data_IF_244212575311
#
_entry.id   IF_244212575311
#
_cell.length_a   1.000
_cell.length_b   1.000
_cell.length_c   1.000
_cell.angle_alpha   90.00
_cell.angle_beta   90.00
_cell.angle_gamma   90.00
#
_symmetry.space_group_name_H-M   'P 1'
#
loop_
_entity.id
_entity.type
_entity.pdbx_description
1 polymer ?
#
# COMPACT_ATOMS: atom_id res chain seq x y z
N UNK A 1 -13.67 -20.10 -23.29
CA UNK A 1 -14.05 -20.94 -22.68
C UNK A 1 -13.07 -21.14 -21.86
N UNK A 2 -13.67 -21.16 -20.47
CA UNK A 2 -12.07 -21.71 -19.28
C UNK A 2 -11.95 -23.05 -19.49
N UNK A 3 -10.63 -23.31 -20.41
CA UNK A 3 -10.25 -24.97 -20.35
C UNK A 3 -9.98 -25.38 -19.28
N UNK A 4 -10.19 -26.91 -18.85
CA UNK A 4 -9.61 -27.94 -18.25
C UNK A 4 -8.37 -26.96 -17.26
N UNK A 5 -7.38 -26.57 -18.05
CA UNK A 5 -5.95 -26.14 -17.55
C UNK A 5 -6.35 -25.10 -17.17
N UNK A 6 -7.08 -24.05 -17.30
CA UNK A 6 -7.56 -22.53 -16.18
C UNK A 6 -7.95 -23.19 -14.84
N UNK A 7 -8.60 -23.99 -14.63
CA UNK A 7 -9.34 -24.78 -13.83
C UNK A 7 -8.26 -25.28 -12.76
N UNK A 8 -7.43 -25.83 -13.34
CA UNK A 8 -6.26 -26.27 -12.49
C UNK A 8 -5.18 -24.97 -12.07
N UNK A 9 -5.26 -23.75 -12.76
CA UNK A 9 -4.50 -22.73 -12.14
C UNK A 9 -5.50 -21.81 -11.04
N UNK A 10 -6.61 -22.02 -11.72
CA UNK A 10 -7.22 -20.58 -10.86
C UNK A 10 -7.52 -20.67 -8.98
N UNK A 11 -7.18 -21.69 -8.38
CA UNK A 11 -7.60 -21.78 -7.27
C UNK A 11 -6.08 -21.24 -6.63
N UNK A 12 -5.19 -21.49 -6.99
CA UNK A 12 -3.86 -20.94 -6.67
C UNK A 12 -3.76 -19.62 -7.31
N UNK A 13 -4.26 -18.30 -8.15
CA UNK A 13 -4.61 -17.50 -8.26
C UNK A 13 -5.51 -16.88 -7.20
N UNK A 14 -6.24 -17.38 -7.18
CA UNK A 14 -7.02 -17.00 -5.62
C UNK A 14 -6.40 -16.91 -4.65
N UNK A 15 -5.64 -18.18 -3.97
CA UNK A 15 -4.57 -17.87 -2.89
C UNK A 15 -3.74 -16.32 -2.52
N UNK A 16 -3.45 -16.33 -4.50
CA UNK A 16 -2.37 -15.33 -4.12
C UNK A 16 -3.32 -13.73 -4.14
N UNK A 17 -4.55 -13.93 -4.59
CA UNK A 17 -5.38 -12.44 -4.41
C UNK A 17 -5.96 -12.39 -3.01
N UNK A 18 -5.90 -13.48 -2.35
CA UNK A 18 -6.22 -13.65 -0.87
C UNK A 18 -5.65 -12.83 -0.08
N UNK A 19 -3.82 -13.64 -0.21
CA UNK A 19 -2.65 -13.00 0.56
C UNK A 19 -2.83 -11.56 0.05
N UNK A 20 -2.84 -11.41 -1.08
CA UNK A 20 -2.68 -9.66 -1.27
C UNK A 20 -3.37 -9.14 -0.78
N UNK A 21 -4.78 -8.99 -0.39
CA UNK A 21 -5.55 -8.59 0.37
C UNK A 21 -5.28 -8.44 1.56
N UNK A 22 -5.11 -9.39 2.19
CA UNK A 22 -4.37 -9.84 3.43
C UNK A 22 -3.41 -8.48 3.76
N UNK A 23 -2.08 -8.72 3.00
CA UNK A 23 -1.26 -7.86 3.47
C UNK A 23 -1.42 -6.13 3.06
N UNK A 24 -2.57 -6.27 1.72
CA UNK A 24 -2.91 -4.98 1.88
C UNK A 24 -3.74 -4.31 2.95
N UNK A 25 -4.89 -5.20 3.07
CA UNK A 25 -5.49 -4.60 5.03
C UNK A 25 -4.53 -4.65 5.70
N UNK A 26 -3.17 -4.85 6.00
CA UNK A 26 -2.62 -4.77 7.01
C UNK A 26 -1.67 -3.74 6.75
N UNK A 27 -1.31 -2.99 5.64
CA UNK A 27 -0.53 -2.00 5.53
C UNK A 27 -1.44 -0.99 6.00
N UNK A 28 -2.87 -0.97 4.87
CA UNK A 28 -3.48 0.53 5.81
C UNK A 28 -4.04 0.09 7.21
N UNK A 29 -4.09 -1.03 7.48
CA UNK A 29 -3.81 -0.43 9.10
C UNK A 29 -2.95 -0.29 10.19
N UNK A 30 -1.57 -0.40 9.45
CA UNK A 30 -0.22 0.56 10.41
C UNK A 30 -0.30 1.61 9.74
N UNK A 31 -1.25 2.25 8.29
CA UNK A 31 -0.54 2.89 8.02
C UNK A 31 -1.77 4.43 8.46
N UNK A 32 -3.12 3.35 9.08
CA UNK A 32 -3.73 4.27 9.73
C UNK A 32 -3.20 4.94 11.14
N UNK A 33 -2.82 3.88 11.90
CA UNK A 33 -1.94 3.21 13.08
C UNK A 33 -1.04 4.68 13.18
N UNK A 34 -0.49 4.60 12.57
CA UNK A 34 1.18 5.39 12.30
C UNK A 34 0.92 7.00 11.40
N UNK A 35 -0.13 7.15 11.35
CA UNK A 35 -0.72 8.56 10.31
C UNK A 35 -0.07 9.71 11.49
N UNK A 36 -0.62 9.90 12.39
CA UNK A 36 -0.26 10.91 13.45
C UNK A 36 -0.18 9.99 14.74
N UNK A 37 0.50 11.45 15.89
CA UNK A 37 0.29 11.01 17.09
C UNK A 37 -1.43 11.40 17.16
N UNK A 38 -2.01 10.57 18.57
CA UNK A 38 -3.47 10.90 19.24
C UNK A 38 -3.61 12.06 18.99
N UNK A 39 -4.83 12.24 18.74
CA UNK A 39 -5.49 13.38 18.61
C UNK A 39 -5.79 13.67 20.05
N UNK A 40 -6.07 15.42 19.92
CA UNK A 40 -5.96 16.08 21.02
C UNK A 40 -7.56 15.72 21.62
N UNK A 41 -7.30 15.35 23.11
CA UNK A 41 -8.36 14.75 23.43
C UNK A 41 -9.77 15.89 24.58
N UNK A 42 -9.26 16.87 25.19
CA UNK A 42 -9.00 17.34 26.33
C UNK A 42 -9.83 19.37 25.59
N UNK A 43 -10.48 19.68 25.86
CA UNK A 43 -10.07 21.29 25.66
C UNK A 43 -9.59 21.95 25.99
N UNK A 44 -8.59 21.60 26.58
CA UNK A 44 -6.97 22.15 27.01
C UNK A 44 -6.30 22.35 25.67
N UNK A 45 -6.16 20.47 25.40
CA UNK A 45 -5.00 20.09 24.56
C UNK A 45 -5.57 20.71 23.08
N UNK A 46 -6.91 20.75 22.39
CA UNK A 46 -7.75 21.33 21.92
C UNK A 46 -7.05 22.55 21.63
N UNK A 47 -7.31 23.87 22.83
CA UNK A 47 -6.71 25.01 22.76
C UNK A 47 -5.30 25.04 22.27
N UNK A 48 -4.03 24.36 23.05
CA UNK A 48 -3.06 24.57 22.45
C UNK A 48 -2.43 23.79 21.18
N UNK A 49 -3.17 23.29 20.72
CA UNK A 49 -2.92 22.50 19.31
C UNK A 49 -3.25 23.43 18.58
N UNK A 50 -4.74 24.95 19.02
CA UNK A 50 -4.37 25.62 18.04
C UNK A 50 -3.75 26.66 18.15
N UNK A 51 -3.23 27.13 19.50
CA UNK A 51 -1.86 28.15 19.57
C UNK A 51 -0.81 28.17 18.70
N UNK A 52 -0.46 26.40 19.12
CA UNK A 52 0.74 25.84 18.35
C UNK A 52 0.41 26.04 16.86
N UNK A 53 -0.28 25.88 16.17
CA UNK A 53 -0.74 25.92 14.70
C UNK A 53 -0.43 27.37 14.40
N UNK A 54 -1.47 28.42 14.96
CA UNK A 54 -1.46 29.54 14.96
C UNK A 54 -0.15 30.38 15.11
N UNK A 55 0.92 29.84 15.76
CA UNK A 55 2.59 30.17 16.31
C UNK A 55 3.26 29.82 15.01
N UNK A 56 2.97 28.47 14.42
CA UNK A 56 3.48 28.23 13.34
C UNK A 56 3.08 28.93 11.83
N UNK A 57 1.95 29.54 11.86
CA UNK A 57 1.61 30.17 10.59
C UNK A 57 2.14 31.57 11.02
N UNK A 58 2.36 32.19 12.40
CA UNK A 58 3.44 33.33 12.21
C UNK A 58 4.69 33.58 11.56
N UNK A 59 5.25 32.15 11.78
CA UNK A 59 6.43 31.97 11.17
C UNK A 59 6.85 32.46 10.08
N UNK A 60 8.06 32.98 9.43
CA UNK A 60 8.87 32.96 8.25
C UNK A 60 9.19 31.60 7.94
N UNK A 61 9.03 30.70 6.88
CA UNK A 61 9.80 29.71 5.98
C UNK A 61 10.73 28.98 6.88
N UNK A 62 11.96 29.91 6.58
CA UNK A 62 13.34 29.15 7.48
C UNK A 62 12.61 29.00 8.88
N UNK A 63 12.53 29.29 9.78
CA UNK A 63 12.23 29.81 11.20
C UNK A 63 11.00 28.22 11.61
N UNK A 64 10.00 28.63 10.53
CA UNK A 64 8.93 27.41 10.26
C UNK A 64 9.93 26.01 10.72
N UNK A 65 10.48 25.77 9.33
CA UNK A 65 11.07 24.75 8.95
C UNK A 65 12.29 24.10 9.92
N UNK A 66 12.80 25.20 10.69
CA UNK A 66 13.75 24.61 11.72
C UNK A 66 13.08 24.22 13.26
N UNK A 67 11.73 25.02 13.48
CA UNK A 67 10.64 24.36 14.09
C UNK A 67 10.19 23.23 14.03
N UNK A 68 9.66 22.69 12.39
CA UNK A 68 9.47 21.62 12.70
C UNK A 68 10.47 20.09 12.79
N UNK A 69 11.84 20.89 12.53
CA UNK A 69 12.35 19.83 12.77
C UNK A 69 12.74 19.29 14.46
N UNK A 70 12.99 20.26 14.75
CA UNK A 70 12.88 20.23 16.25
C UNK A 70 11.84 19.94 17.29
N UNK A 71 10.93 20.06 16.30
CA UNK A 71 9.33 19.49 16.99
C UNK A 71 9.30 17.90 16.95
N UNK A 72 9.92 17.37 16.18
CA UNK A 72 9.64 15.98 15.74
C UNK A 72 10.16 14.64 17.20
N UNK A 73 10.74 15.24 18.04
CA UNK A 73 10.74 14.69 19.45
C UNK A 73 10.07 14.90 20.31
N UNK A 74 8.72 16.17 19.82
CA UNK A 74 7.61 16.55 20.88
C UNK A 74 6.58 15.95 20.26
N UNK A 75 5.56 14.56 20.84
CA UNK A 75 4.71 14.23 20.11
C UNK A 75 3.39 15.66 20.35
N UNK A 76 3.39 16.32 21.17
CA UNK A 76 2.07 17.18 21.15
C UNK A 76 2.10 18.02 20.00
N UNK A 77 3.36 18.90 19.70
CA UNK A 77 3.78 19.65 18.71
C UNK A 77 3.37 18.96 17.42
N UNK A 78 3.77 18.00 17.51
CA UNK A 78 3.62 16.84 15.91
C UNK A 78 2.28 16.68 15.89
N UNK A 79 1.18 16.10 16.93
CA UNK A 79 -0.16 16.13 17.05
C UNK A 79 -1.01 17.22 16.27
N UNK A 80 -0.58 18.66 17.29
CA UNK A 80 -1.28 19.65 16.91
C UNK A 80 -1.08 20.22 15.08
N UNK A 81 0.27 19.77 14.45
CA UNK A 81 0.74 20.14 12.91
C UNK A 81 -0.28 19.04 12.55
N UNK A 82 -0.17 17.80 12.63
CA UNK A 82 -0.56 16.54 11.89
C UNK A 82 -1.99 16.42 11.47
N UNK A 83 -2.60 16.63 13.34
CA UNK A 83 -4.22 16.40 12.85
C UNK A 83 -4.91 17.24 12.24
N UNK A 84 -4.21 18.40 12.16
CA UNK A 84 -4.38 19.73 11.58
C UNK A 84 -4.91 20.04 9.82
N UNK A 85 -5.69 20.71 9.75
CA UNK A 85 -5.21 21.10 8.45
C UNK A 85 -3.86 21.78 7.54
N UNK A 86 -3.38 21.57 6.97
CA UNK A 86 -1.97 22.16 6.48
C UNK A 86 -1.71 23.75 6.54
N UNK A 87 -2.92 24.41 5.61
CA UNK A 87 -3.41 25.83 5.90
C UNK A 87 -3.50 26.20 6.88
N UNK A 88 -3.83 25.82 8.33
CA UNK A 88 -3.92 26.38 9.71
C UNK A 88 -2.30 26.80 10.51
N UNK A 89 -1.16 25.70 9.65
CA UNK A 89 -0.19 25.93 10.17
C UNK A 89 0.76 26.84 9.70
N UNK A 90 0.52 27.03 8.34
CA UNK A 90 1.26 27.69 6.94
C UNK A 90 1.86 26.45 6.66
N UNK A 91 1.85 25.26 6.75
CA UNK A 91 3.05 24.13 6.39
C UNK A 91 2.47 23.52 5.08
N UNK A 92 3.50 23.59 4.35
CA UNK A 92 2.83 22.63 2.77
C UNK A 92 2.72 21.57 2.94
N UNK A 93 1.78 20.75 2.08
CA UNK A 93 1.56 19.66 2.21
C UNK A 93 2.63 18.40 1.99
N UNK A 94 3.82 18.81 1.72
CA UNK A 94 5.03 18.02 1.48
C UNK A 94 6.13 18.43 2.63
N UNK A 95 6.20 18.95 3.32
CA UNK A 95 6.54 19.46 4.58
C UNK A 95 5.88 18.34 6.05
N UNK A 96 4.45 18.91 5.58
CA UNK A 96 3.50 17.76 6.66
C UNK A 96 3.82 16.02 6.22
N UNK A 97 4.12 15.71 5.08
CA UNK A 97 4.21 14.44 4.74
C UNK A 97 5.53 13.82 5.15
N UNK A 98 6.83 15.18 5.13
CA UNK A 98 7.81 15.18 5.88
C UNK A 98 8.40 14.89 7.15
N UNK A 99 7.28 15.65 8.07
CA UNK A 99 7.42 15.56 9.13
C UNK A 99 6.92 14.63 9.54
N UNK A 100 5.50 14.25 8.79
CA UNK A 100 4.79 12.59 9.23
C UNK A 100 5.33 11.49 9.30
N UNK A 101 6.51 11.33 7.95
CA UNK A 101 7.36 10.34 7.53
C UNK A 101 8.98 10.18 8.80
N UNK A 102 9.00 11.22 9.62
CA UNK A 102 9.76 11.37 10.25
C UNK A 102 9.52 11.15 11.36
N UNK A 103 8.57 11.58 12.00
CA UNK A 103 8.03 10.76 13.26
C UNK A 103 7.52 9.44 13.22
N UNK A 104 7.21 9.22 12.08
CA UNK A 104 6.72 7.48 12.21
C UNK A 104 7.88 6.54 12.20
N UNK A 105 8.76 7.42 11.82
CA UNK A 105 10.10 6.50 11.43
C UNK A 105 10.60 6.05 12.97
N UNK A 106 10.90 7.29 13.90
CA UNK A 106 11.17 7.65 14.94
C UNK A 106 10.68 6.46 15.84
N UNK A 107 9.21 7.31 15.89
CA UNK A 107 8.30 6.41 16.92
C UNK A 107 7.84 4.70 16.50
N UNK A 108 7.82 4.44 15.58
CA UNK A 108 7.18 3.31 14.65
C UNK A 108 7.69 2.50 13.43
N UNK A 109 9.24 2.71 13.80
CA UNK A 109 10.08 2.13 12.83
C UNK A 109 10.17 0.59 12.53
N UNK A 110 9.96 -0.53 13.69
CA UNK A 110 8.80 -1.27 13.27
C UNK A 110 7.97 -1.91 12.66
N UNK A 111 7.10 -0.63 13.09
CA UNK A 111 6.00 -0.79 12.44
C UNK A 111 5.84 -0.16 10.32
N UNK A 112 6.73 0.41 9.93
CA UNK A 112 7.37 0.88 9.33
C UNK A 112 7.95 0.00 8.19
N UNK A 113 8.87 -1.00 9.03
CA UNK A 113 10.14 -2.16 8.22
C UNK A 113 8.86 -3.30 8.07
N UNK A 114 7.67 -2.91 8.52
CA UNK A 114 6.70 -4.24 8.24
C UNK A 114 6.20 -3.89 7.41
N UNK A 115 5.56 -2.04 7.41
CA UNK A 115 4.57 -2.48 5.68
C UNK A 115 5.28 -2.02 4.83
N UNK A 116 6.74 -1.46 4.98
CA UNK A 116 7.88 -2.12 3.66
C UNK A 116 8.09 -3.43 3.38
N UNK A 117 8.12 -4.28 4.07
CA UNK A 117 8.26 -5.82 3.21
C UNK A 117 6.90 -6.48 3.00
N UNK A 118 5.62 -5.85 3.71
CA UNK A 118 4.58 -6.55 3.36
C UNK A 118 4.18 -5.37 1.72
N UNK A 119 5.07 -3.99 1.88
CA UNK A 119 4.82 -3.55 -0.20
C UNK A 119 5.45 -4.33 -1.00
N UNK A 120 6.51 -4.80 -0.63
CA UNK A 120 7.32 -5.37 -1.11
C UNK A 120 7.10 -6.89 -1.50
N UNK A 121 6.43 -7.80 -0.54
CA UNK A 121 5.78 -8.73 -1.00
C UNK A 121 3.95 -8.87 -1.84
N UNK A 122 3.49 -7.69 -1.80
CA UNK A 122 2.48 -7.27 -2.54
C UNK A 122 2.87 -7.18 -3.52
N UNK A 123 3.99 -6.33 -3.86
CA UNK A 123 4.73 -6.32 -5.38
C UNK A 123 5.48 -7.60 -6.18
N UNK A 124 5.76 -8.32 -5.36
CA UNK A 124 6.23 -9.80 -6.26
C UNK A 124 4.96 -10.88 -6.13
N UNK A 125 3.88 -10.49 -5.20
CA UNK A 125 2.52 -11.01 -5.82
C UNK A 125 2.10 -10.90 -6.71
N UNK A 126 2.23 -9.70 -7.10
CA UNK A 126 1.57 -8.79 -8.50
C UNK A 126 2.30 -9.30 -9.66
N UNK A 127 3.77 -9.44 -9.55
CA UNK A 127 4.45 -10.24 -10.31
C UNK A 127 4.03 -11.72 -10.28
N UNK A 128 4.24 -12.85 -9.47
CA UNK A 128 4.03 -13.83 -9.84
C UNK A 128 2.56 -14.40 -10.54
N UNK A 129 1.54 -13.65 -9.80
CA UNK A 129 0.05 -13.51 -10.76
C UNK A 129 0.12 -13.36 -11.99
N UNK A 130 0.62 -12.48 -12.17
CA UNK A 130 0.89 -12.24 -13.73
C UNK A 130 2.14 -12.69 -14.61
N UNK A 131 2.72 -13.58 -14.11
CA UNK A 131 3.74 -15.10 -15.06
C UNK A 131 2.89 -15.93 -15.20
N UNK A 132 2.30 -16.59 -14.37
CA UNK A 132 1.33 -17.36 -13.97
C UNK A 132 0.21 -17.33 -15.13
N UNK A 133 -0.81 -16.07 -15.31
CA UNK A 133 -1.38 -15.58 -16.19
C UNK A 133 -0.77 -15.72 -17.89
N UNK A 134 0.50 -15.13 -18.03
CA UNK A 134 1.05 -15.19 -18.83
C UNK A 134 1.82 -17.03 -19.62
N UNK A 135 2.27 -17.55 -18.66
CA UNK A 135 2.72 -18.55 -18.78
C UNK A 135 1.40 -19.30 -19.01
N UNK A 136 0.73 -19.55 -19.09
CA UNK A 136 -1.07 -20.26 -18.79
C UNK A 136 -1.20 -19.82 -20.91
N UNK A 137 -1.34 -18.12 -20.70
CA UNK A 137 -1.70 -17.90 -22.19
C UNK A 137 -0.97 -18.20 -23.38
N UNK A 138 0.16 -18.34 -22.93
CA UNK A 138 1.44 -18.95 -23.65
C UNK A 138 0.81 -20.17 -24.31
N UNK A 139 0.75 -21.16 -23.08
CA UNK A 139 0.38 -22.73 -23.32
C UNK A 139 -0.67 -22.76 -24.20
N UNK A 140 -1.80 -21.69 -23.76
CA UNK A 140 -2.79 -22.13 -24.98
C UNK A 140 -3.21 -21.42 -25.68
N UNK A 141 -1.92 -21.30 -26.64
CA UNK A 141 -2.12 -20.75 -27.91
C UNK A 141 -2.71 -22.15 -28.69
N UNK A 142 -3.62 -21.19 -29.36
CA UNK A 142 -4.80 -22.34 -30.23
C UNK A 142 -4.00 -23.28 -31.02
N UNK A 143 -2.46 -22.95 -31.49
CA UNK A 143 -2.14 -23.79 -32.69
C UNK A 143 -1.73 -25.35 -32.08
N UNK A 144 -1.55 -25.24 -30.86
CA UNK A 144 -1.03 -26.40 -30.12
C UNK A 144 -2.42 -27.54 -29.72
N UNK A 145 -2.91 -27.01 -29.71
CA UNK A 145 -4.40 -27.74 -29.62
C UNK A 145 -5.36 -27.61 -30.06
N UNK A 146 -5.37 -26.96 -31.14
CA UNK A 146 -5.76 -27.31 -32.70
C UNK A 146 -5.58 -28.73 -33.12
N UNK A 147 -4.13 -28.69 -33.52
CA UNK A 147 -3.37 -29.44 -33.92
C UNK A 147 -3.67 -30.88 -33.10
N UNK A 148 -3.71 -30.88 -31.83
CA UNK A 148 -3.64 -32.19 -31.06
C UNK A 148 -5.46 -32.66 -31.20
N UNK A 149 -6.30 -31.58 -31.24
CA UNK A 149 -7.53 -31.97 -31.21
C UNK A 149 -7.86 -32.50 -32.98
N UNK A 150 -7.20 -31.89 -34.25
CA UNK A 150 -7.35 -32.47 -35.29
C UNK A 150 -6.40 -33.86 -35.61
N UNK A 151 -5.85 -34.29 -34.64
CA UNK A 151 -4.96 -35.25 -34.78
C UNK A 151 -5.67 -36.99 -34.06
N UNK A 152 -6.38 -36.07 -33.12
CA UNK A 152 -7.34 -37.23 -31.59
C UNK A 152 -8.58 -37.45 -33.16
N UNK A 153 -8.83 -36.51 -33.71
CA UNK A 153 -10.16 -36.73 -34.72
C UNK A 153 -9.72 -37.58 -35.59
N UNK A 154 -8.75 -37.16 -36.51
CA UNK A 154 -8.12 -38.16 -37.46
C UNK A 154 -7.79 -40.24 -37.20
N UNK A 155 -7.90 -39.65 -35.70
CA UNK A 155 -7.04 -41.33 -34.99
C UNK A 155 -8.43 -41.95 -34.57
N UNK A 156 -9.66 -40.80 -34.36
CA UNK A 156 -10.96 -41.68 -34.09
C UNK A 156 -11.54 -42.13 -35.37
N UNK A 157 -11.43 -41.03 -36.66
CA UNK A 157 -12.05 -41.49 -37.68
C UNK A 157 -11.15 -42.99 -38.71
N UNK A 158 -10.10 -43.00 -38.79
CA UNK A 158 -9.42 -44.26 -38.50
C UNK A 158 -9.54 -45.26 -38.04
N UNK A 159 -10.11 -44.71 -36.89
CA UNK A 159 -10.94 -46.63 -35.40
C UNK A 159 -11.57 -46.60 -35.96
N UNK A 160 -12.85 -45.77 -36.44
CA UNK A 160 -14.42 -46.13 -37.18
C UNK A 160 -14.46 -46.69 -38.34
N UNK A 161 -13.09 -46.52 -39.33
CA UNK A 161 -13.36 -47.21 -40.54
C UNK A 161 -12.77 -48.75 -40.89
#
# INVERSE_FOLDING_TARGET
MKDKGWRAVEPGLRQLDAARAAAVKEIDRLAALTSAPPRPTSAVDVMLASEVRARFASMGDKQRAAALAAAVADDTVVAAVLNGPAMLSGITAEAMEMLRHRWRSERHGPDVDRMQRLGRAVEDIDRAGQLVVRFYSGLSSSEVVERAEASERAVQEALRA
#
